data_IF_723203844601
#
_entry.id   IF_723203844601
#
_cell.length_a   1.000
_cell.length_b   1.000
_cell.length_c   1.000
_cell.angle_alpha   90.00
_cell.angle_beta   90.00
_cell.angle_gamma   90.00
#
_symmetry.space_group_name_H-M   'P 1'
#
loop_
_entity.id
_entity.type
_entity.pdbx_description
1 polymer ?
#
# COMPACT_ATOMS: atom_id res chain seq x y z
N UNK A 1 2.69 24.57 27.59
CA UNK A 1 2.84 25.51 26.61
C UNK A 1 2.93 25.07 25.78
N UNK A 2 1.74 25.20 24.64
CA UNK A 2 1.36 25.35 22.77
C UNK A 2 2.52 24.84 22.41
N UNK A 3 3.05 24.16 21.85
CA UNK A 3 3.63 24.41 20.64
C UNK A 3 2.69 23.61 19.34
N UNK A 4 2.30 24.92 19.06
CA UNK A 4 1.52 25.11 17.62
C UNK A 4 2.25 24.93 16.34
N UNK A 5 2.74 23.50 16.42
CA UNK A 5 2.79 22.97 14.99
C UNK A 5 1.21 22.28 14.99
N UNK A 6 -0.16 22.74 14.31
CA UNK A 6 -0.35 21.78 14.21
C UNK A 6 -0.33 21.09 13.34
N UNK A 7 0.24 19.46 13.67
CA UNK A 7 0.10 18.64 12.39
C UNK A 7 -1.36 18.17 12.43
N UNK A 8 -1.04 17.49 11.08
CA UNK A 8 -2.61 17.26 10.06
C UNK A 8 -2.56 16.11 10.67
N UNK A 9 -4.69 15.94 10.98
CA UNK A 9 -4.88 15.14 11.90
C UNK A 9 -4.32 13.27 11.63
N UNK A 10 -4.42 12.95 10.42
CA UNK A 10 -4.01 11.79 10.32
C UNK A 10 -1.98 11.50 10.65
N UNK A 11 -1.69 12.36 11.50
CA UNK A 11 0.10 12.14 12.13
C UNK A 11 -0.73 12.91 13.79
N UNK A 12 -1.61 13.61 13.83
CA UNK A 12 -1.52 14.02 15.17
C UNK A 12 -2.40 13.36 16.16
N UNK A 13 -1.89 12.54 16.93
CA UNK A 13 -2.41 11.50 17.98
C UNK A 13 -2.40 11.89 18.93
N UNK A 14 -1.67 13.23 19.38
CA UNK A 14 -1.51 14.03 20.80
C UNK A 14 -2.66 13.91 21.63
N UNK A 15 -3.56 13.18 21.80
CA UNK A 15 -4.56 13.23 22.91
C UNK A 15 -4.46 12.17 23.64
N UNK A 16 -3.19 11.59 23.83
CA UNK A 16 -3.49 10.07 24.66
C UNK A 16 -1.50 10.39 25.13
N UNK A 17 -1.48 9.72 26.41
CA UNK A 17 0.16 9.52 26.55
C UNK A 17 0.33 8.37 26.35
N UNK A 18 1.10 8.16 24.99
CA UNK A 18 1.52 6.90 24.43
C UNK A 18 2.76 6.79 24.74
N UNK A 19 3.09 5.63 24.85
CA UNK A 19 5.07 6.15 25.08
C UNK A 19 5.49 4.59 24.31
N UNK A 20 5.87 4.11 23.09
CA UNK A 20 6.46 5.81 22.34
C UNK A 20 5.36 6.09 21.82
N UNK A 21 5.95 7.79 21.66
CA UNK A 21 4.89 8.66 20.53
C UNK A 21 4.90 8.22 19.32
N UNK A 22 3.79 7.77 18.74
CA UNK A 22 3.27 7.68 17.31
C UNK A 22 4.01 8.76 16.18
N UNK A 23 3.68 10.12 17.00
CA UNK A 23 3.91 10.78 16.02
C UNK A 23 5.87 11.03 15.91
N UNK A 24 6.42 10.78 16.95
CA UNK A 24 7.90 11.15 16.72
C UNK A 24 8.34 9.73 16.19
N UNK A 25 7.49 8.52 15.87
CA UNK A 25 8.18 7.34 15.48
C UNK A 25 8.27 7.48 14.51
N UNK A 26 7.01 8.41 13.07
CA UNK A 26 6.49 8.36 12.32
C UNK A 26 7.47 9.75 11.29
N UNK A 27 7.56 9.96 12.40
CA UNK A 27 8.46 11.91 11.76
C UNK A 27 9.80 11.21 11.70
N UNK A 28 10.33 10.18 12.66
CA UNK A 28 11.80 9.70 12.86
C UNK A 28 12.23 8.80 11.84
N UNK A 29 11.07 7.97 11.31
CA UNK A 29 11.50 7.07 10.20
C UNK A 29 11.68 7.46 8.75
N UNK A 30 10.40 8.60 9.04
CA UNK A 30 10.93 9.33 7.46
C UNK A 30 11.76 10.15 7.66
N UNK A 31 12.37 11.17 8.45
CA UNK A 31 13.51 11.69 8.44
C UNK A 31 14.61 10.59 8.28
N UNK A 32 14.86 9.15 8.27
CA UNK A 32 16.10 8.58 8.30
C UNK A 32 15.93 8.37 6.40
N UNK A 33 15.19 8.85 5.81
CA UNK A 33 14.74 7.52 4.02
C UNK A 33 15.01 8.66 2.99
N UNK A 34 15.57 9.60 3.61
CA UNK A 34 16.35 10.56 2.38
C UNK A 34 17.38 9.74 2.03
N UNK A 35 17.09 9.13 0.66
CA UNK A 35 18.37 9.20 -0.25
C UNK A 35 17.21 9.57 -1.98
N UNK A 36 18.39 10.08 -2.63
CA UNK A 36 17.86 11.42 -4.24
C UNK A 36 17.03 10.23 -4.82
N UNK A 37 16.57 9.46 -4.26
CA UNK A 37 16.54 8.41 -5.54
C UNK A 37 14.45 8.33 -6.27
N UNK A 38 13.75 9.21 -7.12
CA UNK A 38 12.78 9.54 -7.77
C UNK A 38 11.91 7.90 -8.12
N UNK A 39 10.86 7.53 -8.05
CA UNK A 39 10.32 6.21 -8.54
C UNK A 39 10.20 6.64 -9.40
N UNK A 40 9.63 8.15 -10.52
CA UNK A 40 9.45 8.41 -11.76
C UNK A 40 10.35 8.07 -12.75
N UNK A 41 11.78 7.64 -12.38
CA UNK A 41 12.48 7.66 -13.33
C UNK A 41 13.34 6.05 -13.57
N UNK A 42 12.82 5.25 -13.27
CA UNK A 42 12.72 3.84 -13.28
C UNK A 42 12.45 3.29 -14.72
N UNK A 43 13.97 2.88 -15.17
CA UNK A 43 14.05 2.29 -16.54
C UNK A 43 13.44 0.99 -16.72
N UNK A 44 13.59 0.51 -18.08
CA UNK A 44 13.36 -0.94 -18.16
C UNK A 44 14.74 -1.68 -18.06
N UNK A 45 14.58 -2.71 -17.32
CA UNK A 45 15.27 -3.67 -16.69
C UNK A 45 15.87 -2.93 -15.23
N UNK A 46 15.35 -1.99 -14.82
CA UNK A 46 16.07 -1.51 -13.36
C UNK A 46 14.73 -2.09 -12.48
N UNK A 47 15.30 -2.54 -11.16
CA UNK A 47 14.26 -2.99 -9.75
C UNK A 47 14.72 -1.72 -9.27
N UNK A 48 13.36 -1.15 -8.17
CA UNK A 48 13.15 -0.36 -7.17
C UNK A 48 12.45 -1.40 -5.67
N UNK A 49 13.34 -1.31 -4.51
CA UNK A 49 12.72 -2.01 -3.88
C UNK A 49 12.46 -0.80 -2.81
N UNK A 50 11.41 -0.74 -2.28
CA UNK A 50 11.04 0.57 -1.36
C UNK A 50 11.14 -0.68 0.02
N UNK A 51 11.30 -0.62 1.11
CA UNK A 51 11.12 -0.79 2.56
C UNK A 51 10.36 0.33 3.28
N UNK A 52 9.09 -0.45 3.71
CA UNK A 52 7.98 0.44 4.62
C UNK A 52 8.47 -0.30 6.06
N UNK A 53 8.37 0.59 7.30
CA UNK A 53 7.77 -0.05 8.44
C UNK A 53 6.72 -0.18 8.62
N UNK A 54 6.21 -1.18 8.96
CA UNK A 54 4.57 -1.37 9.68
C UNK A 54 4.48 -0.74 11.44
N UNK A 55 4.07 0.48 11.22
CA UNK A 55 3.11 0.97 12.55
C UNK A 55 1.69 0.74 12.91
N UNK A 56 1.39 0.44 13.92
CA UNK A 56 0.11 0.17 14.63
C UNK A 56 -1.09 1.72 14.48
N UNK A 57 -2.25 1.67 13.76
CA UNK A 57 -3.01 2.48 13.62
C UNK A 57 -3.74 2.88 15.46
N UNK A 58 -3.08 3.63 16.07
CA UNK A 58 -3.99 4.01 17.12
C UNK A 58 -4.89 5.22 16.95
N UNK A 59 -6.02 4.44 16.38
CA UNK A 59 -7.32 4.75 16.69
C UNK A 59 -7.47 5.26 18.15
N UNK A 60 -7.79 6.03 18.93
CA UNK A 60 -8.47 6.34 20.29
C UNK A 60 -8.68 5.13 20.51
N UNK A 61 -7.93 4.87 21.57
CA UNK A 61 -8.27 3.54 22.53
C UNK A 61 -7.72 2.39 22.46
N UNK A 62 -6.42 1.93 21.84
CA UNK A 62 -5.85 1.08 21.31
C UNK A 62 -4.68 1.35 22.92
N UNK A 63 -4.88 1.62 23.75
CA UNK A 63 -3.39 1.23 25.08
C UNK A 63 -3.21 -0.41 24.72
N UNK A 64 -2.20 -0.29 23.94
CA UNK A 64 -1.21 -1.80 24.30
C UNK A 64 -1.23 -1.61 25.57
N UNK A 65 -1.34 -2.46 26.61
CA UNK A 65 -0.61 -3.23 27.64
C UNK A 65 0.92 -3.53 27.16
N UNK A 66 1.87 -3.07 27.62
CA UNK A 66 3.21 -2.88 28.23
C UNK A 66 3.97 -2.23 27.13
N UNK A 67 4.80 -0.88 27.64
CA UNK A 67 5.66 -0.50 26.78
C UNK A 67 6.38 -0.88 25.90
N UNK A 68 6.30 -1.45 24.78
CA UNK A 68 7.08 -1.75 23.95
C UNK A 68 8.36 -0.66 23.40
N UNK A 69 9.90 -1.18 23.41
CA UNK A 69 10.28 -0.04 23.42
C UNK A 69 10.33 0.42 21.69
N UNK A 70 9.85 -0.21 20.95
CA UNK A 70 9.72 0.08 19.22
C UNK A 70 7.97 0.24 19.03
N UNK A 71 7.54 1.03 17.95
CA UNK A 71 6.17 1.18 17.84
C UNK A 71 6.23 0.42 16.58
N UNK A 72 7.16 -0.22 15.46
CA UNK A 72 6.81 -1.06 14.71
C UNK A 72 6.67 -2.47 15.33
N UNK A 73 5.49 -2.85 14.49
CA UNK A 73 4.94 -4.47 13.76
C UNK A 73 5.21 -5.25 13.39
N UNK A 74 5.88 -4.68 12.51
CA UNK A 74 6.39 -5.43 10.89
C UNK A 74 7.24 -4.62 9.71
N UNK A 75 7.09 -5.46 8.76
CA UNK A 75 7.58 -4.68 7.55
C UNK A 75 6.77 -5.08 5.99
N UNK A 76 7.26 -4.43 5.51
CA UNK A 76 6.93 -4.32 3.56
C UNK A 76 7.67 -4.05 3.09
N UNK A 77 8.25 -5.06 2.04
CA UNK A 77 9.21 -4.46 0.85
C UNK A 77 8.53 -4.57 -0.01
N UNK A 78 8.37 -3.63 -1.19
CA UNK A 78 7.53 -3.77 -2.62
C UNK A 78 8.67 -3.42 -3.61
N UNK A 79 9.28 -4.52 -3.47
CA UNK A 79 10.10 -4.75 -5.60
C UNK A 79 9.26 -4.55 -6.27
N UNK A 80 9.97 -3.85 -7.77
CA UNK A 80 8.74 -3.24 -8.82
C UNK A 80 10.39 -3.17 -9.85
N UNK A 81 9.98 -3.86 -11.06
CA UNK A 81 10.19 -3.72 -12.80
C UNK A 81 9.64 -3.81 -13.20
N UNK A 82 10.34 -2.79 -14.52
CA UNK A 82 9.69 -2.99 -15.93
C UNK A 82 10.63 -3.83 -16.80
N UNK A 83 9.49 -5.13 -17.14
CA UNK A 83 10.14 -5.91 -18.50
C UNK A 83 9.19 -6.00 -19.56
N UNK A 84 9.89 -5.81 -20.70
CA UNK A 84 8.73 -6.12 -21.70
C UNK A 84 7.61 -5.26 -21.95
N UNK A 85 7.31 -4.09 -21.12
CA UNK A 85 6.19 -3.20 -21.55
C UNK A 85 5.12 -3.44 -20.22
N UNK A 86 5.67 -4.04 -19.00
CA UNK A 86 5.17 -4.88 -17.97
C UNK A 86 5.48 -4.33 -16.42
N UNK A 87 5.05 -4.31 -15.62
CA UNK A 87 5.27 -4.03 -14.27
C UNK A 87 5.23 -5.32 -13.67
N UNK A 88 6.42 -5.99 -12.92
CA UNK A 88 6.10 -7.26 -12.29
C UNK A 88 6.89 -6.74 -10.45
N UNK A 89 5.61 -7.19 -9.60
CA UNK A 89 5.84 -6.90 -8.84
C UNK A 89 6.02 -7.82 -7.75
N UNK A 90 6.36 -7.65 -6.76
CA UNK A 90 7.16 -8.87 -5.53
C UNK A 90 6.59 -8.38 -4.69
N UNK A 91 5.92 -8.43 -3.10
CA UNK A 91 5.79 -7.41 -2.62
C UNK A 91 5.65 -9.09 -1.21
N UNK A 92 6.59 -8.38 -0.21
CA UNK A 92 6.70 -9.16 1.03
C UNK A 92 6.40 -8.80 2.10
N UNK A 93 5.20 -9.09 2.84
CA UNK A 93 4.26 -8.21 3.93
C UNK A 93 4.84 -9.29 5.20
N UNK A 94 5.18 -9.16 6.28
CA UNK A 94 5.20 -9.59 7.74
C UNK A 94 5.04 -8.76 8.38
N UNK A 95 3.76 -8.79 9.67
CA UNK A 95 3.44 -8.14 10.38
C UNK A 95 3.34 -9.10 11.65
N UNK A 96 4.42 -8.80 12.43
CA UNK A 96 4.62 -9.78 13.94
C UNK A 96 3.51 -9.53 15.19
N UNK A 97 2.73 -8.70 14.66
CA UNK A 97 1.32 -8.60 15.86
C UNK A 97 0.59 -9.72 15.46
N UNK A 98 0.15 -9.84 14.58
CA UNK A 98 -1.03 -10.40 13.75
C UNK A 98 -0.40 -12.01 13.18
N UNK A 99 1.29 -12.20 13.24
CA UNK A 99 1.83 -13.71 12.78
C UNK A 99 1.42 -13.47 11.62
N UNK A 100 1.25 -12.83 10.34
CA UNK A 100 1.09 -12.92 9.15
C UNK A 100 2.62 -12.49 8.65
N UNK A 101 2.43 -13.31 7.44
CA UNK A 101 3.01 -13.31 6.12
C UNK A 101 2.85 -13.65 4.92
N UNK A 102 3.13 -12.51 3.95
CA UNK A 102 2.42 -12.86 2.71
C UNK A 102 3.27 -12.31 1.92
N UNK A 103 3.59 -13.24 1.24
CA UNK A 103 4.41 -13.32 -0.41
C UNK A 103 3.46 -13.06 -1.64
N UNK A 104 3.14 -11.99 -2.26
CA UNK A 104 2.48 -11.59 -3.32
C UNK A 104 3.47 -11.14 -4.28
N UNK A 105 2.82 -11.98 -5.82
CA UNK A 105 3.59 -12.09 -6.90
C UNK A 105 2.76 -11.71 -8.31
N UNK A 106 2.67 -10.41 -8.75
CA UNK A 106 1.71 -10.21 -9.97
C UNK A 106 2.60 -9.11 -11.34
N UNK A 107 1.67 -8.84 -12.11
CA UNK A 107 2.00 -8.33 -12.98
C UNK A 107 0.78 -7.64 -13.46
N UNK A 108 1.58 -6.24 -13.90
CA UNK A 108 0.14 -5.21 -14.56
C UNK A 108 1.22 -4.45 -15.81
N UNK A 109 0.18 -3.98 -16.55
CA UNK A 109 0.44 -3.33 -17.76
C UNK A 109 1.09 -1.92 -17.58
N UNK A 110 2.01 -1.80 -18.30
CA UNK A 110 2.93 0.13 -18.27
C UNK A 110 1.80 0.89 -19.01
N UNK A 111 0.66 1.29 -17.91
CA UNK A 111 -0.55 2.25 -18.07
C UNK A 111 -0.62 2.77 -16.88
N UNK A 112 -0.94 4.18 -16.61
CA UNK A 112 -1.51 4.60 -15.69
C UNK A 112 -2.18 3.94 -14.31
N UNK A 113 -2.64 3.45 -14.93
CA UNK A 113 -3.80 2.55 -13.68
C UNK A 113 -3.20 1.20 -13.01
N UNK A 114 -2.40 0.77 -14.01
CA UNK A 114 -1.47 -0.74 -14.32
C UNK A 114 -2.13 -1.42 -13.87
N UNK A 115 -3.28 -1.78 -15.03
CA UNK A 115 -4.49 -2.74 -14.85
C UNK A 115 -3.19 -4.27 -14.59
N UNK A 116 -4.16 -5.26 -14.02
CA UNK A 116 -3.41 -6.57 -13.91
C UNK A 116 -4.11 -7.11 -14.95
N UNK A 117 -2.51 -8.45 -15.22
CA UNK A 117 -2.72 -8.85 -16.38
C UNK A 117 -2.82 -10.00 -16.21
N UNK A 118 -2.75 -11.42 -16.90
CA UNK A 118 -2.68 -12.92 -16.94
C UNK A 118 -3.00 -13.68 -15.39
N UNK A 119 -2.03 -13.61 -14.56
CA UNK A 119 -2.00 -14.29 -13.62
C UNK A 119 -1.14 -13.81 -12.19
N UNK A 120 -1.74 -14.14 -11.02
CA UNK A 120 -0.94 -13.74 -10.02
C UNK A 120 -0.86 -14.86 -9.23
N UNK A 121 0.24 -14.78 -7.81
CA UNK A 121 0.18 -15.67 -6.99
C UNK A 121 0.20 -15.25 -5.48
N UNK A 122 -0.67 -15.49 -4.38
CA UNK A 122 -0.60 -15.00 -2.73
C UNK A 122 -0.12 -16.53 -2.42
N UNK A 123 0.91 -15.93 -1.59
CA UNK A 123 1.67 -17.15 -0.60
C UNK A 123 1.54 -16.67 0.67
N UNK A 124 0.38 -17.21 1.89
CA UNK A 124 0.16 -16.45 2.96
C UNK A 124 1.04 -18.05 4.11
N UNK A 125 1.72 -17.26 5.07
CA UNK A 125 2.06 -18.02 6.01
C UNK A 125 1.10 -17.41 7.23
N UNK A 126 1.34 -18.30 8.56
CA UNK A 126 0.68 -17.54 9.90
C UNK A 126 1.25 -18.29 10.73
N UNK A 127 2.11 -17.85 11.67
CA UNK A 127 3.18 -18.10 12.85
C UNK A 127 2.11 -19.39 13.85
N UNK A 128 0.88 -19.33 13.54
CA UNK A 128 -0.14 -20.17 14.47
C UNK A 128 0.64 -21.62 14.00
N UNK A 129 0.86 -22.49 14.93
CA UNK A 129 0.83 -23.91 15.12
C UNK A 129 -0.49 -24.64 14.90
N UNK A 130 -0.96 -24.46 13.62
CA UNK A 130 -2.58 -25.04 13.13
C UNK A 130 -2.29 -25.33 11.67
N UNK A 131 -3.06 -26.42 10.91
CA UNK A 131 -3.30 -26.74 9.81
C UNK A 131 -3.57 -25.87 8.83
N UNK A 132 -4.03 -24.38 9.54
CA UNK A 132 -4.12 -23.12 8.60
C UNK A 132 -2.85 -22.46 8.32
N UNK A 133 -1.88 -22.76 8.63
CA UNK A 133 -0.61 -21.74 9.01
C UNK A 133 0.09 -21.83 7.42
N UNK A 134 -0.48 -22.42 6.42
CA UNK A 134 0.28 -21.98 5.14
C UNK A 134 -0.78 -22.00 3.98
N UNK A 135 -0.84 -21.00 3.29
CA UNK A 135 -2.32 -21.12 2.31
C UNK A 135 -1.20 -20.67 0.73
N UNK A 136 -1.38 -21.17 -0.09
CA UNK A 136 -1.34 -20.68 -1.37
C UNK A 136 -2.49 -20.51 -2.45
N UNK A 137 -2.89 -19.59 -3.22
CA UNK A 137 -3.70 -18.69 -3.88
C UNK A 137 -3.04 -18.50 -4.94
N UNK A 138 -3.44 -18.93 -6.27
CA UNK A 138 -3.34 -18.69 -7.38
C UNK A 138 -4.59 -17.57 -7.94
N UNK A 139 -4.46 -16.40 -8.55
CA UNK A 139 -5.55 -16.24 -9.58
C UNK A 139 -5.12 -15.80 -10.70
N UNK A 140 -6.23 -15.97 -11.83
CA UNK A 140 -6.09 -15.67 -12.89
C UNK A 140 -7.43 -14.65 -13.45
N UNK A 141 -7.24 -14.27 -14.81
CA UNK A 141 -8.11 -13.44 -15.26
C UNK A 141 -8.62 -14.51 -16.36
N UNK A 142 -9.87 -14.74 -16.26
CA UNK A 142 -10.50 -15.40 -17.43
C UNK A 142 -10.94 -14.23 -18.78
N UNK A 143 -11.80 -15.25 -20.07
CA UNK A 143 -12.56 -14.50 -20.85
C UNK A 143 -13.41 -13.85 -20.19
N UNK A 144 -13.93 -12.59 -20.69
CA UNK A 144 -15.03 -12.72 -19.93
C UNK A 144 -14.97 -11.22 -18.58
N UNK A 145 -14.20 -11.09 -18.70
CA UNK A 145 -13.24 -10.31 -17.43
C UNK A 145 -13.91 -10.73 -15.96
N UNK A 146 -13.97 -12.18 -15.76
CA UNK A 146 -14.26 -12.66 -14.80
C UNK A 146 -13.35 -12.89 -13.81
N UNK A 147 -12.73 -13.12 -12.59
CA UNK A 147 -11.34 -12.76 -11.40
C UNK A 147 -11.96 -14.05 -11.27
N UNK A 148 -10.98 -15.35 -11.31
CA UNK A 148 -10.82 -16.52 -10.57
C UNK A 148 -9.68 -16.54 -9.72
N UNK A 149 -9.98 -17.95 -8.79
CA UNK A 149 -8.90 -17.80 -7.56
C UNK A 149 -9.16 -19.27 -7.55
N UNK A 150 -8.04 -19.95 -7.55
CA UNK A 150 -7.46 -21.32 -7.26
C UNK A 150 -6.87 -21.33 -5.50
N UNK A 151 -7.35 -21.44 -4.90
CA UNK A 151 -7.19 -21.96 -3.24
C UNK A 151 -7.38 -23.61 -3.23
N UNK A 152 -5.75 -23.86 -3.08
CA UNK A 152 -5.44 -25.67 -2.62
C UNK A 152 -6.21 -26.10 -3.52
N UNK A 153 -6.55 -26.29 -4.51
CA UNK A 153 -7.00 -26.80 -6.02
C UNK A 153 -8.18 -26.65 -6.10
N UNK A 154 -8.87 -25.85 -5.35
CA UNK A 154 -10.20 -25.08 -5.58
C UNK A 154 -10.63 -24.50 -6.15
N UNK A 155 -11.12 -24.19 -7.61
CA UNK A 155 -11.38 -22.92 -8.49
C UNK A 155 -12.76 -22.29 -7.63
N UNK A 156 -12.97 -20.72 -7.44
CA UNK A 156 -13.60 -20.26 -7.14
C UNK A 156 -13.77 -18.87 -7.70
N UNK A 157 -15.39 -18.37 -8.37
CA UNK A 157 -15.20 -17.12 -8.98
C UNK A 157 -14.98 -15.96 -8.23
N UNK A 158 -14.59 -14.71 -8.00
CA UNK A 158 -14.99 -13.83 -7.17
C UNK A 158 -15.47 -13.07 -7.21
N UNK A 159 -15.78 -12.92 -8.21
CA UNK A 159 -16.26 -12.21 -9.59
C UNK A 159 -16.08 -11.40 -11.04
N UNK A 160 -16.99 -10.20 -11.50
CA UNK A 160 -16.73 -10.02 -13.08
C UNK A 160 -16.23 -8.58 -12.75
N UNK A 161 -15.50 -8.62 -13.88
CA UNK A 161 -15.22 -6.96 -13.74
C UNK A 161 -15.54 -6.42 -15.32
N UNK A 162 -16.29 -4.75 -14.96
CA UNK A 162 -16.42 -4.01 -16.32
C UNK A 162 -15.95 -4.10 -17.21
N UNK A 163 -15.44 -4.87 -18.32
CA UNK A 163 -14.16 -4.54 -19.41
C UNK A 163 -13.80 -3.25 -19.87
N UNK A 164 -14.69 -1.82 -19.22
CA UNK A 164 -14.78 -0.84 -19.44
C UNK A 164 -13.83 -0.10 -18.47
N UNK A 165 -13.45 -0.60 -17.16
CA UNK A 165 -12.85 -0.49 -16.15
C UNK A 165 -11.89 -1.24 -16.09
N UNK A 166 -10.62 -0.18 -15.73
CA UNK A 166 -9.26 -0.78 -15.37
C UNK A 166 -9.65 -1.80 -13.29
N UNK A 167 -9.28 -3.13 -13.88
CA UNK A 167 -8.93 -3.42 -12.88
C UNK A 167 -7.36 -3.40 -11.98
N UNK A 168 -7.17 -2.99 -10.90
CA UNK A 168 -5.77 -3.01 -10.49
C UNK A 168 -5.65 -3.73 -8.99
N UNK A 169 -4.01 -3.86 -8.38
CA UNK A 169 -4.22 -4.07 -7.20
C UNK A 169 -3.60 -3.04 -6.26
N UNK A 170 -4.36 -2.96 -5.02
CA UNK A 170 -3.72 -2.17 -3.70
C UNK A 170 -2.47 -1.72 -4.01
N UNK A 171 -1.57 -3.15 -4.20
CA UNK A 171 -0.23 -3.07 -3.95
C UNK A 171 -0.02 -2.35 -5.24
N UNK A 172 -0.25 -2.03 -6.16
CA UNK A 172 0.18 -1.32 -7.39
C UNK A 172 -0.27 0.32 -7.47
N UNK A 173 -0.96 0.56 -6.17
CA UNK A 173 -1.42 2.18 -5.68
C UNK A 173 0.11 3.09 -5.48
N UNK A 174 0.95 2.32 -5.00
CA UNK A 174 2.34 2.90 -4.91
C UNK A 174 3.34 3.60 -6.36
N UNK A 175 2.34 2.94 -7.41
CA UNK A 175 3.19 3.50 -9.04
C UNK A 175 1.54 4.34 -9.28
N UNK A 176 0.39 3.86 -9.01
CA UNK A 176 -0.98 4.53 -10.06
C UNK A 176 -1.13 6.05 -9.42
N UNK A 177 -0.97 5.89 -8.09
CA UNK A 177 -0.90 7.24 -7.61
C UNK A 177 -0.11 8.54 -8.25
N UNK A 178 1.50 8.18 -7.98
CA UNK A 178 2.12 8.58 -8.71
C UNK A 178 1.83 9.02 -10.08
N UNK A 179 1.53 8.06 -10.72
CA UNK A 179 1.06 8.08 -12.66
C UNK A 179 0.01 8.91 -12.47
N UNK A 180 -0.97 9.02 -11.43
CA UNK A 180 -2.10 10.26 -11.60
C UNK A 180 -2.74 11.36 -10.98
N UNK A 181 -1.52 11.38 -10.18
CA UNK A 181 -1.42 12.55 -8.98
C UNK A 181 -1.83 13.67 -9.49
N UNK A 182 -1.65 14.50 -10.91
CA UNK A 182 -2.54 15.82 -11.50
C UNK A 182 -3.85 15.45 -12.06
N UNK A 183 -4.15 14.57 -12.71
CA UNK A 183 -5.66 13.80 -12.91
C UNK A 183 -6.26 13.58 -11.41
N UNK A 184 -5.73 12.99 -10.86
CA UNK A 184 -6.66 13.07 -9.42
C UNK A 184 -6.76 14.68 -8.83
N UNK A 185 -5.74 15.41 -8.78
CA UNK A 185 -6.12 16.95 -8.58
C UNK A 185 -6.69 17.62 -8.96
N UNK A 186 -6.61 17.72 -10.90
CA UNK A 186 -7.85 17.99 -11.65
C UNK A 186 -9.27 17.49 -11.25
N UNK A 187 -9.43 16.41 -10.43
CA UNK A 187 -10.54 16.03 -10.61
C UNK A 187 -11.65 16.64 -9.42
N UNK A 188 -12.18 17.29 -9.62
CA UNK A 188 -13.19 17.64 -8.38
C UNK A 188 -13.87 16.43 -7.31
N UNK A 189 -14.30 15.25 -8.47
CA UNK A 189 -14.70 13.98 -7.81
C UNK A 189 -14.09 12.71 -7.59
N UNK A 190 -12.58 13.21 -7.53
CA UNK A 190 -11.15 11.59 -7.98
C UNK A 190 -11.39 11.10 -9.11
N UNK A 191 -10.87 9.74 -9.40
CA UNK A 191 -10.81 8.79 -10.07
C UNK A 191 -11.06 7.85 -10.07
N UNK A 192 -11.76 6.99 -10.46
CA UNK A 192 -12.64 5.70 -10.20
C UNK A 192 -11.78 4.85 -10.84
N UNK A 193 -11.90 3.71 -9.58
CA UNK A 193 -11.42 2.23 -10.03
C UNK A 193 -12.21 1.12 -9.50
N UNK A 194 -11.60 -0.49 -10.05
CA UNK A 194 -11.82 -2.00 -9.37
C UNK A 194 -10.53 -2.02 -9.28
N UNK A 195 -10.53 -2.21 -7.68
CA UNK A 195 -9.61 -2.77 -6.84
C UNK A 195 -9.54 -4.17 -6.45
N UNK A 196 -8.60 -5.03 -6.63
CA UNK A 196 -7.96 -6.61 -6.22
C UNK A 196 -7.71 -6.33 -4.65
N UNK A 197 -8.13 -6.49 -3.76
CA UNK A 197 -7.43 -5.78 -2.66
C UNK A 197 -6.95 -7.11 -2.22
N UNK A 198 -5.70 -7.19 -2.14
CA UNK A 198 -4.42 -8.09 -0.98
C UNK A 198 -4.43 -9.15 -2.53
N UNK A 199 -4.93 -9.27 -4.09
CA UNK A 199 -5.30 -10.39 -5.10
C UNK A 199 -6.03 -11.29 -4.59
N UNK A 200 -7.27 -11.27 -3.31
CA UNK A 200 -8.10 -11.83 -2.94
C UNK A 200 -9.89 -10.93 -3.19
N UNK A 201 -9.56 -9.97 -3.07
CA UNK A 201 -11.18 -9.46 -2.62
C UNK A 201 -11.49 -8.24 -3.62
N UNK A 202 -12.47 -8.52 -4.39
CA UNK A 202 -12.94 -7.64 -5.25
C UNK A 202 -13.50 -6.74 -4.93
N UNK A 203 -13.47 -5.36 -5.11
CA UNK A 203 -13.92 -3.90 -4.78
C UNK A 203 -14.27 -2.98 -6.25
N UNK A 204 -15.56 -3.42 -6.57
CA UNK A 204 -15.77 -2.95 -7.92
C UNK A 204 -15.76 -1.38 -7.92
N UNK A 205 -16.02 -0.55 -6.89
CA UNK A 205 -16.44 0.50 -6.76
C UNK A 205 -15.91 1.57 -6.02
N UNK A 206 -14.41 1.49 -6.19
CA UNK A 206 -13.16 2.33 -5.64
C UNK A 206 -13.25 3.43 -6.38
N UNK A 207 -12.65 4.93 -5.45
CA UNK A 207 -12.28 5.98 -5.90
C UNK A 207 -11.04 6.57 -5.53
N UNK A 208 -9.86 7.07 -6.27
CA UNK A 208 -8.76 7.94 -5.04
C UNK A 208 -9.46 9.40 -5.74
N UNK A 209 -8.88 10.05 -4.39
CA UNK A 209 -9.18 11.65 -4.76
C UNK A 209 -7.92 12.53 -3.89
N UNK A 210 -8.06 13.65 -3.88
CA UNK A 210 -7.05 14.38 -3.42
C UNK A 210 -7.68 14.81 -2.04
N UNK A 211 -6.61 14.92 -1.17
CA UNK A 211 -7.25 14.93 0.50
C UNK A 211 -6.70 16.32 0.84
N UNK A 212 -5.35 16.77 0.69
CA UNK A 212 -4.75 17.84 0.93
C UNK A 212 -3.20 17.94 0.78
N UNK A 213 -2.38 19.07 0.64
CA UNK A 213 -1.02 18.88 1.26
C UNK A 213 -0.25 19.52 2.19
N UNK A 214 0.58 18.43 2.68
CA UNK A 214 1.09 18.86 4.08
C UNK A 214 2.47 19.69 3.44
N UNK A 215 3.14 20.72 4.54
CA UNK A 215 4.53 21.42 3.90
C UNK A 215 5.73 21.15 5.30
N UNK A 216 5.24 20.68 6.50
CA UNK A 216 5.82 20.68 7.93
C UNK A 216 5.68 19.48 8.30
N UNK A 217 6.51 18.43 8.60
CA UNK A 217 7.49 18.64 8.78
C UNK A 217 8.67 18.40 7.26
N UNK A 218 7.63 17.68 6.51
CA UNK A 218 8.09 17.48 5.33
C UNK A 218 6.72 17.76 4.27
N UNK A 219 7.39 18.21 3.08
CA UNK A 219 6.18 18.09 2.21
C UNK A 219 5.58 16.75 1.35
N UNK A 220 4.41 17.00 1.64
CA UNK A 220 3.41 15.69 1.32
C UNK A 220 2.37 15.78 0.66
N UNK A 221 1.80 15.49 -0.55
CA UNK A 221 0.50 15.39 -1.28
C UNK A 221 -0.04 13.89 -0.91
N UNK A 222 -0.99 14.25 -0.17
CA UNK A 222 -2.05 13.34 0.50
C UNK A 222 -3.66 13.11 -0.42
N UNK A 223 -3.49 11.76 -0.60
CA UNK A 223 -4.39 11.35 -1.52
C UNK A 223 -5.89 10.12 -0.31
N UNK A 224 -6.86 10.05 -0.56
CA UNK A 224 -7.50 9.19 0.18
C UNK A 224 -8.43 8.30 -0.91
N UNK A 225 -8.56 7.11 -0.46
CA UNK A 225 -8.78 5.97 -1.52
C UNK A 225 -9.92 5.32 -0.34
N UNK A 226 -11.45 5.30 -1.14
CA UNK A 226 -12.42 4.87 -0.74
C UNK A 226 -13.64 4.21 -1.13
N UNK A 227 -14.45 3.03 -1.22
CA UNK A 227 -15.00 2.01 -2.00
C UNK A 227 -16.17 1.58 -1.24
N UNK A 228 -17.30 1.07 -1.69
CA UNK A 228 -17.99 -0.19 -1.45
C UNK A 228 -17.37 -1.27 -1.14
N UNK A 229 -17.72 -1.19 0.40
CA UNK A 229 -16.81 -2.48 1.21
C UNK A 229 -15.42 -2.56 1.07
N UNK A 230 -14.70 -1.10 0.84
CA UNK A 230 -13.18 -1.06 1.13
C UNK A 230 -13.56 0.32 2.48
N UNK A 231 -12.57 -0.34 3.46
CA UNK A 231 -12.15 0.56 4.14
C UNK A 231 -11.56 1.95 3.40
N UNK A 232 -11.82 3.19 4.65
CA UNK A 232 -10.93 4.00 4.08
C UNK A 232 -9.60 3.90 4.12
N UNK A 233 -8.41 4.67 3.20
CA UNK A 233 -6.83 4.81 3.52
C UNK A 233 -6.77 5.96 2.46
N UNK A 234 -5.45 6.21 3.34
CA UNK A 234 -5.07 7.69 3.12
C UNK A 234 -3.40 7.00 2.67
N UNK A 235 -3.33 8.27 1.48
CA UNK A 235 -1.94 7.93 0.82
C UNK A 235 -0.81 9.20 0.72
N UNK A 236 0.21 9.36 1.31
CA UNK A 236 0.66 10.48 0.87
C UNK A 236 2.52 10.40 0.67
N UNK A 237 2.48 11.17 -0.83
CA UNK A 237 3.61 11.24 -2.08
C UNK A 237 4.32 11.96 -1.48
N UNK A 238 5.65 11.75 -0.99
CA UNK A 238 7.03 12.84 -1.23
C UNK A 238 6.83 13.68 -2.65
N UNK A 239 8.07 14.58 -2.20
CA UNK A 239 8.41 15.46 -3.20
C UNK A 239 9.25 14.75 -4.51
N UNK A 240 9.52 13.81 -4.19
CA UNK A 240 10.27 12.64 -5.35
C UNK A 240 8.84 11.51 -6.33
N UNK A 241 7.96 12.18 -5.66
CA UNK A 241 6.66 11.34 -6.45
C UNK A 241 6.98 9.62 -5.60
N UNK A 242 7.34 9.35 -4.66
CA UNK A 242 7.41 8.37 -3.51
C UNK A 242 6.15 8.34 -2.74
N UNK A 243 5.14 7.17 -2.45
CA UNK A 243 4.59 7.24 -1.06
C UNK A 243 5.39 6.67 0.11
N UNK A 244 5.53 7.72 0.29
CA UNK A 244 6.06 8.06 2.00
C UNK A 244 5.43 7.42 2.51
N UNK A 245 4.30 7.38 2.77
CA UNK A 245 2.93 6.99 3.79
C UNK A 245 1.70 6.20 3.47
N UNK A 246 1.39 4.91 3.50
CA UNK A 246 0.41 4.13 3.55
C UNK A 246 -0.70 3.90 4.59
N UNK A 247 -2.09 4.85 5.06
CA UNK A 247 -2.16 4.72 6.00
C UNK A 247 -3.74 3.90 6.03
N UNK A 248 -4.10 2.51 5.97
CA UNK A 248 -5.09 1.65 6.22
C UNK A 248 -6.24 1.71 7.86
N UNK A 249 -6.84 0.85 7.48
CA UNK A 249 -7.75 0.97 8.53
C UNK A 249 -6.88 0.54 10.08
N UNK A 250 -6.26 -0.61 9.43
CA UNK A 250 -5.53 -1.38 10.62
C UNK A 250 -3.91 -1.18 11.28
N UNK A 251 -3.36 -0.07 9.69
CA UNK A 251 -2.14 0.20 10.23
C UNK A 251 -1.61 1.02 9.04
N UNK A 252 -0.62 1.74 9.38
CA UNK A 252 0.00 2.73 9.00
C UNK A 252 1.59 2.22 8.49
N UNK A 253 1.83 2.05 7.37
CA UNK A 253 3.54 1.65 6.58
C UNK A 253 3.95 3.03 6.38
N UNK A 254 4.86 3.50 6.23
CA UNK A 254 5.80 4.18 6.41
C UNK A 254 7.71 4.12 6.17
N UNK A 255 7.80 4.57 5.03
CA UNK A 255 8.60 4.53 3.89
C UNK A 255 9.88 4.90 4.62
N UNK A 256 11.18 3.77 4.82
CA UNK A 256 12.34 3.59 5.59
C UNK A 256 13.17 3.19 4.49
N UNK A 257 13.40 2.50 3.56
CA UNK A 257 14.37 2.21 2.92
C UNK A 257 14.17 2.75 1.20
N UNK A 258 14.69 2.79 0.23
CA UNK A 258 15.12 3.03 -1.22
C UNK A 258 16.18 2.36 -1.57
N UNK A 259 15.83 1.25 -2.16
CA UNK A 259 17.01 1.14 -2.81
C UNK A 259 16.55 0.46 -4.62
N UNK A 260 17.92 0.94 -5.07
CA UNK A 260 17.82 1.09 -6.57
C UNK A 260 18.89 -0.27 -7.21
N UNK A 261 17.60 -1.36 -7.94
CA UNK A 261 18.96 -2.33 -8.63
C UNK A 261 19.68 -1.52 -9.60
N UNK A 262 20.82 -1.81 -10.20
CA UNK A 262 21.38 -1.70 -11.38
C UNK A 262 20.73 -2.80 -12.54
N UNK A 263 20.49 -1.53 -13.60
CA UNK A 263 20.11 -2.12 -15.24
C UNK A 263 20.97 -2.73 -15.57
#
# INVERSE_FOLDING_TARGET
MNDNGEHHWSFDYNYGAQTPQFAQELIGTLGRCYTDTAARDTRTGQAITHIYNILPNYWRGYAGGDAKETLSIGTVIVERSKQEGLWHYSVQYENTTSGENLQMRFRCRDEHYRPLTDSWRVDAQNSGDDKYSELTCEGYLVKDSEVQLRINGTEIVVGTVDASIKLTCNWALFDVIPALAQTIRASGNGVELTLFEDLEQLRPKSRIGFLASIEIPFSLEGYYLYGAGLLPSYWWLDADGNIAIASTFFETLVLQEKIRGDA
#
